data_IF_625531065348
#
_entry.id   IF_625531065348
#
_cell.length_a   1.000
_cell.length_b   1.000
_cell.length_c   1.000
_cell.angle_alpha   90.00
_cell.angle_beta   90.00
_cell.angle_gamma   90.00
#
_symmetry.space_group_name_H-M   'P 1'
#
loop_
_entity.id
_entity.type
_entity.pdbx_description
1 polymer ?
#
# COMPACT_ATOMS: atom_id res chain seq x y z
N UNK A 1 4.88 -1.63 -22.07
CA UNK A 1 4.85 -1.76 -20.58
C UNK A 1 4.17 -3.51 -19.96
N UNK A 2 5.05 -3.87 -19.15
CA UNK A 2 4.64 -5.23 -18.79
C UNK A 2 3.68 -5.02 -17.02
N UNK A 3 2.93 -5.75 -16.99
CA UNK A 3 1.97 -5.61 -15.71
C UNK A 3 1.43 -7.08 -15.03
N UNK A 4 2.71 -6.92 -13.84
CA UNK A 4 2.01 -8.32 -12.97
C UNK A 4 0.89 -7.76 -12.03
N UNK A 5 0.07 -9.03 -11.25
CA UNK A 5 -0.70 -8.84 -10.39
C UNK A 5 -0.64 -9.19 -9.54
N UNK A 6 -0.12 -9.39 -8.53
CA UNK A 6 -0.13 -10.22 -7.06
C UNK A 6 -1.69 -9.97 -6.39
N UNK A 7 -2.39 -10.76 -6.07
CA UNK A 7 -3.30 -10.76 -5.15
C UNK A 7 -3.11 -11.21 -3.83
N UNK A 8 -1.95 -11.74 -3.48
CA UNK A 8 -1.47 -11.77 -1.77
C UNK A 8 -0.03 -11.44 -1.96
N UNK A 9 0.52 -11.06 -0.82
CA UNK A 9 2.10 -10.93 -0.70
C UNK A 9 2.99 -11.44 -1.12
N UNK A 10 2.72 -12.97 -0.50
CA UNK A 10 3.72 -14.10 -0.86
C UNK A 10 3.48 -14.69 -2.42
N UNK A 11 2.61 -13.88 -3.68
CA UNK A 11 2.81 -13.80 -5.07
C UNK A 11 4.06 -12.52 -5.26
N UNK A 12 3.92 -11.95 -4.85
CA UNK A 12 4.86 -10.57 -5.36
C UNK A 12 5.93 -11.20 -6.27
N UNK A 13 5.74 -10.34 -7.00
CA UNK A 13 6.95 -10.67 -8.14
C UNK A 13 8.19 -9.57 -8.11
N UNK A 14 9.53 -9.37 -8.37
CA UNK A 14 10.81 -7.97 -8.20
C UNK A 14 10.27 -7.34 -9.71
N UNK A 15 9.89 -6.28 -9.15
CA UNK A 15 9.58 -5.48 -9.81
C UNK A 15 9.91 -3.87 -9.52
N UNK A 16 11.00 -3.07 -10.55
CA UNK A 16 11.20 -1.80 -10.47
C UNK A 16 10.34 -0.57 -9.74
N UNK A 17 8.39 -0.84 -9.86
CA UNK A 17 7.77 -0.25 -9.11
C UNK A 17 7.19 -1.11 -8.38
N UNK A 18 6.17 -0.97 -7.46
CA UNK A 18 5.26 -1.91 -6.36
C UNK A 18 4.39 -0.79 -6.58
N UNK A 19 3.29 -0.94 -6.56
CA UNK A 19 2.06 -0.53 -5.60
C UNK A 19 0.68 -1.56 -5.24
N UNK A 20 0.86 -0.87 -4.37
CA UNK A 20 0.25 -2.22 -2.84
C UNK A 20 -0.98 -1.86 -3.35
N UNK A 21 -2.13 -2.57 -2.99
CA UNK A 21 -3.82 -2.01 -2.77
C UNK A 21 -4.37 -3.17 -1.98
N UNK A 22 -4.54 -1.99 -1.07
CA UNK A 22 -5.50 -2.47 0.47
C UNK A 22 -7.11 -1.45 0.53
N UNK A 23 -7.67 -1.64 -0.65
CA UNK A 23 -8.83 -0.86 -0.83
C UNK A 23 -9.26 -0.19 0.55
N UNK A 24 -9.72 -1.90 1.46
CA UNK A 24 -10.65 -1.88 2.51
C UNK A 24 -10.08 -2.09 3.61
N UNK A 25 -9.11 -1.12 4.15
CA UNK A 25 -9.51 0.02 4.34
C UNK A 25 -7.96 0.50 4.27
N UNK A 26 -6.90 -0.11 4.51
CA UNK A 26 -5.73 0.19 4.86
C UNK A 26 -4.85 1.50 3.16
N UNK A 27 -4.96 1.18 2.34
CA UNK A 27 -4.15 2.52 1.30
C UNK A 27 -5.36 3.82 0.90
N UNK A 28 -6.86 2.97 0.54
CA UNK A 28 -7.46 4.24 1.20
C UNK A 28 -7.43 5.46 2.46
N UNK A 29 -7.77 4.78 3.52
CA UNK A 29 -7.29 5.96 4.59
C UNK A 29 -5.77 6.41 4.54
N UNK A 30 -4.33 5.64 4.20
CA UNK A 30 -3.34 6.55 3.91
C UNK A 30 -3.46 7.60 2.70
N UNK A 31 -4.06 7.39 1.77
CA UNK A 31 -4.44 8.13 0.40
C UNK A 31 -5.07 9.53 1.25
N UNK A 32 -6.61 9.30 1.79
CA UNK A 32 -7.01 10.22 2.46
C UNK A 32 -6.10 10.80 3.21
N UNK A 33 -5.65 10.56 4.60
CA UNK A 33 -4.65 11.31 5.53
C UNK A 33 -3.62 12.37 4.64
N UNK A 34 -2.84 11.69 3.83
CA UNK A 34 -1.85 12.56 3.06
C UNK A 34 -3.19 13.69 2.04
N UNK A 35 -4.05 13.52 1.28
CA UNK A 35 -4.40 14.24 1.09
C UNK A 35 -5.95 15.61 2.25
N UNK A 36 -5.50 14.81 3.16
CA UNK A 36 -6.20 15.94 4.67
C UNK A 36 -5.10 16.92 4.78
N UNK A 37 -3.60 16.75 4.50
CA UNK A 37 -2.52 17.59 4.72
C UNK A 37 -1.82 17.02 6.10
N UNK A 38 -1.69 14.86 6.35
CA UNK A 38 -1.00 14.50 7.53
C UNK A 38 0.75 14.43 6.98
N UNK A 39 1.47 14.89 7.57
CA UNK A 39 3.02 15.03 6.99
C UNK A 39 3.52 13.75 6.75
N UNK A 40 3.04 12.81 7.72
CA UNK A 40 3.20 11.05 6.90
C UNK A 40 2.36 9.85 7.90
N UNK A 41 2.33 9.10 6.80
CA UNK A 41 1.98 8.07 7.90
C UNK A 41 2.83 6.87 7.65
N UNK A 42 3.11 6.31 8.93
CA UNK A 42 4.02 4.98 9.34
C UNK A 42 3.04 3.38 9.22
N UNK A 43 3.68 2.84 8.91
CA UNK A 43 2.64 1.39 8.71
C UNK A 43 3.66 0.73 10.09
N UNK A 44 2.45 0.04 10.51
CA UNK A 44 3.28 -0.91 11.88
C UNK A 44 2.72 -2.33 11.77
N UNK A 45 3.09 -3.48 12.28
CA UNK A 45 2.64 -4.45 11.72
C UNK A 45 1.65 -4.64 12.71
N UNK A 46 1.84 -4.25 14.03
CA UNK A 46 0.98 -4.34 15.23
C UNK A 46 0.75 -3.17 16.21
N UNK A 47 0.20 -3.09 17.31
CA UNK A 47 -0.01 -1.56 18.49
C UNK A 47 0.67 -1.85 19.54
N UNK A 48 1.99 -2.82 19.99
CA UNK A 48 2.18 -3.12 21.06
C UNK A 48 3.99 -2.92 20.69
#
# INVERSE_FOLDING_TARGET
MRVHVAFVPSEAASAPIGIVVDVLRATSTIAQALATGYGRVLCVPELE
#
